data_IF_596293862786
#
_entry.id   IF_596293862786
#
_cell.length_a   1.000
_cell.length_b   1.000
_cell.length_c   1.000
_cell.angle_alpha   90.00
_cell.angle_beta   90.00
_cell.angle_gamma   90.00
#
_symmetry.space_group_name_H-M   'P 1'
#
loop_
_entity.id
_entity.type
_entity.pdbx_description
1 polymer ?
#
# COMPACT_ATOMS: atom_id res chain seq x y z
N UNK A 1 0.72 -5.73 21.10
CA UNK A 1 0.34 -6.74 20.62
C UNK A 1 -0.40 -6.51 19.23
N UNK A 2 0.23 -7.54 18.09
CA UNK A 2 0.26 -7.13 16.73
C UNK A 2 -1.68 -7.90 16.52
N UNK A 3 -2.44 -6.56 16.14
CA UNK A 3 -3.85 -7.10 16.02
C UNK A 3 -3.72 -7.97 14.58
N UNK A 4 -3.72 -10.18 15.12
CA UNK A 4 -3.64 -11.02 13.79
C UNK A 4 -5.02 -11.13 13.50
N UNK A 5 -5.92 -10.32 14.04
CA UNK A 5 -7.42 -10.96 13.37
C UNK A 5 -7.43 -9.91 12.27
N UNK A 6 -7.14 -8.66 12.08
CA UNK A 6 -7.53 -7.85 11.15
C UNK A 6 -6.60 -8.43 9.72
N UNK A 7 -5.47 -8.94 9.59
CA UNK A 7 -4.86 -9.58 8.64
C UNK A 7 -5.31 -10.67 8.56
N UNK A 8 -6.02 -11.82 9.08
CA UNK A 8 -6.10 -13.00 8.69
C UNK A 8 -7.39 -12.52 7.69
N UNK A 9 -8.51 -11.83 8.40
CA UNK A 9 -9.72 -11.54 7.87
C UNK A 9 -8.67 -10.54 6.04
N UNK A 10 -8.32 -9.72 5.82
CA UNK A 10 -7.91 -9.21 4.68
C UNK A 10 -7.33 -10.41 4.05
N UNK A 11 -6.48 -11.35 4.22
CA UNK A 11 -5.95 -12.68 3.61
C UNK A 11 -7.32 -13.36 3.36
N UNK A 12 -8.25 -13.48 3.60
CA UNK A 12 -9.44 -14.57 3.44
C UNK A 12 -10.06 -13.77 2.00
N UNK A 13 -10.31 -12.09 2.42
CA UNK A 13 -10.91 -11.76 1.19
C UNK A 13 -9.99 -11.62 0.12
N UNK A 14 -8.94 -11.06 0.25
CA UNK A 14 -8.14 -11.47 -0.76
C UNK A 14 -7.99 -12.75 -1.63
N UNK A 15 -8.32 -13.89 -0.74
CA UNK A 15 -8.34 -15.47 -1.66
C UNK A 15 -9.71 -15.54 -2.33
N UNK A 16 -10.69 -15.03 -1.82
CA UNK A 16 -11.74 -15.25 -2.04
C UNK A 16 -12.25 -14.21 -3.83
N UNK A 17 -11.17 -13.12 -3.49
CA UNK A 17 -11.17 -12.13 -4.57
C UNK A 17 -10.52 -12.77 -5.81
N UNK A 18 -9.52 -13.42 -5.57
CA UNK A 18 -9.01 -13.68 -6.43
C UNK A 18 -9.60 -15.26 -7.47
N UNK A 19 -10.31 -16.04 -6.52
CA UNK A 19 -11.25 -16.95 -6.67
C UNK A 19 -11.56 -16.85 -8.13
N UNK A 20 -12.55 -15.60 -7.84
CA UNK A 20 -13.45 -15.23 -8.87
C UNK A 20 -12.87 -15.08 -10.64
N UNK A 21 -11.27 -15.16 -11.10
CA UNK A 21 -10.55 -14.84 -12.19
C UNK A 21 -9.96 -16.04 -12.38
N UNK A 22 -9.42 -16.52 -13.45
CA UNK A 22 -8.95 -17.11 -14.25
C UNK A 22 -7.42 -17.30 -13.28
N UNK A 23 -6.55 -18.33 -13.28
CA UNK A 23 -5.31 -18.11 -12.53
C UNK A 23 -4.25 -17.42 -13.21
N UNK A 24 -4.19 -17.21 -14.66
CA UNK A 24 -3.50 -16.15 -15.64
C UNK A 24 -3.93 -14.86 -15.67
N UNK A 25 -4.61 -15.02 -15.24
CA UNK A 25 -5.19 -13.37 -15.18
C UNK A 25 -4.70 -12.59 -13.85
N UNK A 26 -3.90 -11.25 -14.46
CA UNK A 26 -3.14 -10.43 -14.17
C UNK A 26 -4.22 -9.12 -13.74
N UNK A 27 -4.15 -8.95 -12.27
CA UNK A 27 -4.64 -7.84 -11.67
C UNK A 27 -3.97 -7.24 -10.85
N UNK A 28 -3.49 -6.01 -11.52
CA UNK A 28 -2.55 -5.14 -10.62
C UNK A 28 -2.85 -4.88 -9.22
N UNK A 29 -2.19 -5.00 -8.01
CA UNK A 29 -2.28 -4.38 -7.15
C UNK A 29 -2.03 -3.36 -6.18
N UNK A 30 -2.61 -2.15 -5.95
CA UNK A 30 -1.92 -0.85 -5.73
C UNK A 30 -3.14 -1.21 -4.02
N UNK A 31 -2.28 -0.25 -3.12
CA UNK A 31 -2.82 0.26 -1.91
C UNK A 31 -2.98 1.58 -2.11
N UNK A 32 -3.02 2.39 -2.41
CA UNK A 32 -3.42 4.06 -2.69
C UNK A 32 -3.30 4.42 -4.19
N UNK A 33 -4.04 5.22 -4.56
CA UNK A 33 -3.32 6.14 -5.78
C UNK A 33 -3.89 7.62 -5.69
N UNK A 34 -3.97 8.12 -7.20
CA UNK A 34 -3.97 9.78 -6.98
C UNK A 34 -5.54 10.07 -7.02
N UNK A 35 -6.33 8.87 -6.95
CA UNK A 35 -7.92 9.33 -6.77
C UNK A 35 -8.15 8.88 -5.69
N UNK A 36 -7.65 7.75 -4.41
CA UNK A 36 -8.23 7.76 -3.31
C UNK A 36 -7.23 8.40 -2.23
N UNK A 37 -7.29 8.05 -0.65
CA UNK A 37 -6.45 9.10 0.55
C UNK A 37 -5.35 7.99 -0.01
N UNK A 38 -3.97 8.28 0.65
CA UNK A 38 -2.94 7.64 0.75
C UNK A 38 -2.88 5.84 1.53
N UNK A 39 -2.45 5.63 1.89
CA UNK A 39 -2.62 4.13 2.26
C UNK A 39 -1.70 4.88 4.13
N UNK A 40 -1.23 5.31 4.08
CA UNK A 40 -0.35 5.82 5.35
C UNK A 40 -2.21 6.58 6.14
N UNK A 41 -2.44 7.86 5.53
CA UNK A 41 -3.60 8.49 5.97
C UNK A 41 -4.48 7.31 6.48
N UNK A 42 -5.00 6.58 5.88
CA UNK A 42 -5.94 5.42 6.13
C UNK A 42 -5.65 4.38 7.39
N UNK A 43 -4.31 4.67 7.33
CA UNK A 43 -3.68 3.74 8.46
C UNK A 43 -3.96 4.47 9.58
N UNK A 44 -4.19 5.80 10.26
CA UNK A 44 -3.92 7.02 10.95
C UNK A 44 -2.46 6.82 11.79
N UNK A 45 -1.42 6.95 10.62
CA UNK A 45 -0.12 6.90 10.82
C UNK A 45 0.42 6.00 11.77
N UNK A 46 -0.32 5.05 11.58
CA UNK A 46 -0.22 3.49 12.64
C UNK A 46 0.99 3.33 11.80
N UNK A 47 1.98 3.39 11.70
CA UNK A 47 3.49 2.54 11.02
C UNK A 47 3.29 1.19 11.04
N UNK A 48 3.13 0.39 12.42
CA UNK A 48 2.93 -0.88 12.27
C UNK A 48 1.90 -1.57 11.58
N UNK A 49 0.65 -0.76 11.21
CA UNK A 49 -0.34 -1.10 10.39
C UNK A 49 -0.18 -1.05 8.67
N UNK A 50 0.75 0.02 8.19
CA UNK A 50 1.32 0.46 7.38
C UNK A 50 2.21 -0.85 6.69
N UNK A 51 2.88 -0.99 7.77
CA UNK A 51 4.00 -2.45 7.35
C UNK A 51 3.36 -3.44 6.91
N UNK A 52 2.09 -3.59 7.37
CA UNK A 52 1.37 -5.22 8.03
C UNK A 52 0.97 -4.88 6.08
N UNK A 53 0.11 -3.90 5.83
CA UNK A 53 -0.48 -4.19 4.58
C UNK A 53 0.18 -3.94 3.64
N UNK A 54 1.58 -3.54 3.52
CA UNK A 54 2.83 -3.26 2.42
C UNK A 54 3.29 -4.71 2.61
N UNK A 55 3.55 -5.57 3.67
CA UNK A 55 4.26 -7.11 3.36
C UNK A 55 2.98 -7.55 2.76
N UNK A 56 1.71 -7.55 3.18
CA UNK A 56 0.15 -8.40 2.62
C UNK A 56 0.51 -8.11 0.74
N UNK A 57 0.86 -6.44 0.60
CA UNK A 57 0.61 -6.27 -1.00
C UNK A 57 1.63 -7.13 -1.61
N UNK A 58 2.70 -7.23 -0.88
CA UNK A 58 3.76 -8.41 -1.62
C UNK A 58 4.05 -9.62 -1.49
N UNK A 59 3.08 -10.03 -0.38
CA UNK A 59 2.72 -11.98 -0.67
C UNK A 59 1.85 -12.55 -1.44
N UNK A 60 1.16 -11.86 -2.50
CA UNK A 60 -0.01 -11.60 -3.00
C UNK A 60 1.03 -12.00 -4.53
N UNK A 61 0.66 -13.13 -5.35
CA UNK A 61 1.31 -13.55 -6.47
C UNK A 61 0.52 -12.32 -7.80
N UNK A 62 0.71 -11.44 -7.42
CA UNK A 62 0.11 -10.55 -8.76
C UNK A 62 1.17 -9.16 -8.76
N UNK A 63 1.07 -8.53 -9.67
CA UNK A 63 1.71 -7.13 -10.42
C UNK A 63 1.53 -6.06 -9.08
N UNK A 64 2.45 -5.53 -8.53
CA UNK A 64 2.59 -4.95 -7.32
C UNK A 64 2.39 -2.90 -8.34
N UNK A 65 1.66 -2.48 -7.59
CA UNK A 65 1.76 -0.75 -8.15
C UNK A 65 2.45 -0.05 -6.30
N UNK A 66 3.03 0.67 -6.38
CA UNK A 66 3.37 1.80 -5.70
C UNK A 66 2.95 2.87 -5.82
N UNK A 67 2.48 3.29 -5.14
CA UNK A 67 2.15 4.94 -5.72
C UNK A 67 3.19 6.04 -5.09
N UNK A 68 3.60 6.61 -5.66
CA UNK A 68 5.15 7.71 -5.51
C UNK A 68 5.02 8.36 -3.86
N UNK A 69 5.93 8.18 -3.48
CA UNK A 69 6.52 9.00 -1.92
C UNK A 69 5.22 7.85 -0.72
N UNK A 70 4.84 6.72 -0.99
CA UNK A 70 4.50 5.64 0.14
C UNK A 70 5.84 5.06 0.28
N UNK A 71 6.71 4.92 -0.10
CA UNK A 71 7.58 4.47 0.25
C UNK A 71 8.55 5.16 1.08
N UNK A 72 8.61 6.36 1.21
CA UNK A 72 9.27 7.53 2.14
C UNK A 72 7.86 8.17 3.17
N UNK A 73 6.85 7.39 3.14
CA UNK A 73 5.73 7.69 4.13
C UNK A 73 5.04 8.82 4.15
N UNK A 74 4.90 9.17 2.67
CA UNK A 74 3.90 10.27 2.42
C UNK A 74 2.33 10.08 2.93
N UNK A 75 1.76 11.25 3.45
CA UNK A 75 0.79 11.08 3.87
C UNK A 75 -0.03 12.46 3.34
N UNK A 76 -1.88 12.63 3.97
CA UNK A 76 -2.65 13.59 3.89
C UNK A 76 -3.09 14.52 5.00
N UNK A 77 -2.94 15.61 5.56
CA UNK A 77 -3.64 15.99 6.75
C UNK A 77 -5.65 15.37 6.87
N UNK A 78 -6.05 15.53 5.55
CA UNK A 78 -7.39 15.09 6.04
C UNK A 78 -7.62 14.50 4.31
N UNK A 79 -9.02 13.62 4.53
CA UNK A 79 -9.49 12.96 3.62
C UNK A 79 -10.12 13.54 1.74
N UNK A 80 -9.55 13.16 1.11
CA UNK A 80 -9.86 13.55 -0.67
C UNK A 80 -11.73 14.01 -0.28
N UNK A 81 -11.82 13.32 0.27
CA UNK A 81 -13.77 13.26 0.47
C UNK A 81 -14.36 14.87 0.75
N UNK A 82 -13.28 14.91 2.23
CA UNK A 82 -13.82 16.24 2.74
C UNK A 82 -14.02 17.40 2.00
N UNK A 83 -13.24 17.48 1.00
CA UNK A 83 -13.01 18.86 0.55
C UNK A 83 -13.69 18.73 -1.17
N UNK A 84 -14.90 19.19 -1.65
CA UNK A 84 -15.09 19.34 -3.14
C UNK A 84 -15.87 20.56 -3.00
N UNK A 85 -15.21 20.81 -4.58
CA UNK A 85 -14.02 20.07 -5.62
C UNK A 85 -12.55 20.61 -5.27
N UNK A 86 -11.66 19.53 -5.51
CA UNK A 86 -10.11 19.18 -5.64
C UNK A 86 -9.53 18.39 -4.45
N UNK A 87 -10.63 17.73 -3.95
CA UNK A 87 -9.94 17.06 -2.38
C UNK A 87 -8.63 16.17 -3.15
N UNK A 88 -8.56 15.56 -4.64
CA UNK A 88 -7.46 14.67 -4.67
C UNK A 88 -6.27 15.39 -4.61
N UNK A 89 -6.05 16.61 -4.88
CA UNK A 89 -4.88 17.43 -4.73
C UNK A 89 -3.90 17.16 -3.78
N UNK A 90 -4.87 16.55 -2.51
CA UNK A 90 -4.44 16.11 -0.89
C UNK A 90 -3.52 14.68 -1.00
N UNK A 91 -3.75 13.87 -2.32
CA UNK A 91 -3.23 12.47 -2.48
C UNK A 91 -2.32 13.07 -3.37
N UNK A 92 -1.64 14.29 -4.16
CA UNK A 92 -1.35 14.51 -5.31
C UNK A 92 -0.11 15.51 -4.72
N UNK A 93 0.10 15.78 -4.04
CA UNK A 93 1.09 16.34 -3.08
C UNK A 93 2.89 16.51 -3.61
N UNK A 94 3.75 17.37 -3.89
CA UNK A 94 4.90 17.44 -3.89
C UNK A 94 5.60 16.23 -3.69
N UNK A 95 6.46 15.28 -3.91
CA UNK A 95 7.92 14.52 -3.55
C UNK A 95 8.25 15.14 -2.39
N UNK A 96 8.49 14.54 -1.36
CA UNK A 96 9.18 15.02 0.06
C UNK A 96 10.48 14.81 -0.06
N UNK A 97 11.16 15.25 -0.98
CA UNK A 97 12.66 14.79 -1.17
C UNK A 97 13.64 15.16 0.16
N UNK A 98 13.66 15.95 0.81
CA UNK A 98 14.40 16.35 1.88
C UNK A 98 13.67 15.70 3.22
N UNK A 99 12.37 14.37 3.01
CA UNK A 99 12.05 13.95 4.08
C UNK A 99 12.05 12.32 4.01
N UNK A 100 13.07 11.62 4.57
CA UNK A 100 13.02 10.35 4.53
C UNK A 100 12.49 9.14 5.39
N UNK A 101 11.39 8.33 5.36
CA UNK A 101 10.83 7.19 6.03
C UNK A 101 12.17 5.93 6.03
N UNK A 102 13.71 5.81 6.37
CA UNK A 102 14.67 4.40 6.26
C UNK A 102 14.00 3.57 5.95
N UNK A 103 13.32 2.91 7.28
CA UNK A 103 12.62 1.79 7.42
C UNK A 103 11.87 1.66 6.77
N UNK A 104 10.71 2.55 6.09
CA UNK A 104 9.85 2.11 5.39
C UNK A 104 10.02 1.85 3.78
N UNK A 105 11.19 2.77 3.67
CA UNK A 105 11.96 2.61 1.85
C UNK A 105 12.90 1.06 1.80
N UNK A 106 13.67 0.79 3.39
CA UNK A 106 14.32 -0.24 3.31
C UNK A 106 13.53 -2.13 3.47
N UNK A 107 12.15 -1.27 3.88
CA UNK A 107 10.99 -2.48 3.67
C UNK A 107 10.78 -2.89 2.23
N UNK A 108 10.33 -1.53 1.79
CA UNK A 108 10.11 -1.82 0.06
C UNK A 108 11.55 -2.58 -0.60
N UNK A 109 12.40 -2.35 -0.47
CA UNK A 109 13.84 -2.55 -1.03
C UNK A 109 13.94 -3.92 -0.72
N UNK A 110 13.91 -4.83 0.58
CA UNK A 110 13.84 -5.70 1.49
C UNK A 110 12.51 -6.63 0.06
N UNK A 111 11.48 -6.32 0.28
CA UNK A 111 10.12 -7.11 -0.24
C UNK A 111 10.59 -7.25 -1.52
N UNK A 112 11.08 -6.58 -2.57
CA UNK A 112 11.45 -5.76 -3.89
C UNK A 112 12.56 -7.25 -4.24
N UNK A 113 13.23 -7.07 -3.65
CA UNK A 113 14.44 -7.91 -3.70
C UNK A 113 14.15 -9.51 -3.38
N UNK A 114 13.52 -9.80 -2.51
CA UNK A 114 12.63 -11.03 -2.15
C UNK A 114 11.78 -11.48 -2.78
N UNK A 115 11.16 -10.55 -3.99
CA UNK A 115 10.21 -11.00 -4.91
C UNK A 115 10.58 -12.04 -6.12
N UNK A 116 11.47 -10.62 -6.35
CA UNK A 116 12.25 -10.99 -7.84
C UNK A 116 13.42 -12.21 -7.23
N UNK A 117 14.18 -12.61 -6.32
CA UNK A 117 14.31 -13.93 -6.02
C UNK A 117 13.40 -15.23 -6.01
N UNK A 118 12.27 -15.38 -5.62
CA UNK A 118 11.44 -15.92 -5.69
C UNK A 118 10.72 -16.35 -6.95
N UNK A 119 11.04 -15.48 -8.13
CA UNK A 119 10.59 -15.51 -9.39
C UNK A 119 11.20 -16.94 -10.18
N UNK A 120 12.75 -17.56 -9.35
CA UNK A 120 13.85 -18.37 -9.50
C UNK A 120 13.05 -19.54 -9.55
#
# INVERSE_FOLDING_TARGET
MCDRGGSLKALKELERHYKKYPRDYMLPLFLDNHDMNRISYECKNRRDKLMEAIRIQFSVDQPVIIYYGTERGMTQDRSIWSEKPHGDLLARQPMQWNKNDEALFSLYQELIKKRHSNIA
#
